data_IF_802927869562
#
_entry.id   IF_802927869562
#
_cell.length_a   1.000
_cell.length_b   1.000
_cell.length_c   1.000
_cell.angle_alpha   90.00
_cell.angle_beta   90.00
_cell.angle_gamma   90.00
#
_symmetry.space_group_name_H-M   'P 1'
#
loop_
_entity.id
_entity.type
_entity.pdbx_description
1 polymer ?
#
# COMPACT_ATOMS: atom_id res chain seq x y z
N UNK A 1 -13.19 -1.36 15.07
CA UNK A 1 -13.50 -0.44 16.11
C UNK A 1 -11.93 0.38 16.13
N UNK A 2 -12.03 1.75 16.42
CA UNK A 2 -11.30 2.72 16.26
C UNK A 2 -10.89 3.40 17.12
N UNK A 3 -9.57 2.99 17.60
CA UNK A 3 -9.07 3.14 19.19
C UNK A 3 -8.37 4.76 18.99
N UNK A 4 -8.14 5.31 20.05
CA UNK A 4 -7.00 6.63 20.56
C UNK A 4 -5.94 6.02 20.80
N UNK A 5 -5.40 6.73 20.20
CA UNK A 5 -3.56 6.48 20.55
C UNK A 5 -3.11 7.96 20.85
N UNK A 6 -2.12 7.69 21.82
CA UNK A 6 -1.05 9.26 22.09
C UNK A 6 -0.19 8.52 21.79
N UNK A 7 0.38 9.77 20.78
CA UNK A 7 1.40 9.52 19.96
C UNK A 7 2.46 11.19 20.07
N UNK A 8 4.03 10.69 20.43
CA UNK A 8 4.66 11.56 20.24
C UNK A 8 5.09 12.21 18.81
N UNK A 9 4.92 13.18 18.07
CA UNK A 9 5.65 14.35 16.72
C UNK A 9 5.95 15.04 16.91
N UNK A 10 7.36 15.14 15.93
CA UNK A 10 7.78 16.68 16.14
C UNK A 10 6.63 17.84 15.44
N UNK A 11 7.76 19.19 16.18
CA UNK A 11 6.74 20.23 15.72
C UNK A 11 6.33 20.36 14.86
N UNK A 12 7.06 19.99 13.79
CA UNK A 12 7.29 20.21 12.35
C UNK A 12 5.98 19.11 12.16
N UNK A 13 6.07 18.57 12.23
CA UNK A 13 4.73 17.70 11.77
C UNK A 13 3.39 17.58 12.25
N UNK A 14 3.90 18.90 13.92
CA UNK A 14 2.13 19.15 14.43
C UNK A 14 2.00 20.31 13.45
N UNK A 15 2.76 20.92 13.09
CA UNK A 15 2.91 22.22 12.17
C UNK A 15 1.98 22.07 10.53
N UNK A 16 2.41 20.50 10.14
CA UNK A 16 2.16 20.12 8.44
C UNK A 16 0.56 19.38 9.32
N UNK A 17 -0.27 19.14 10.42
CA UNK A 17 -1.20 18.76 10.81
C UNK A 17 -2.22 19.97 10.81
N UNK A 18 -1.65 21.10 11.70
CA UNK A 18 -2.38 21.98 12.00
C UNK A 18 -2.70 22.92 10.77
N UNK A 19 -1.98 22.90 9.94
CA UNK A 19 -2.08 24.07 8.03
C UNK A 19 -2.96 22.98 7.62
N UNK A 20 -2.86 21.42 7.28
CA UNK A 20 -3.72 20.79 6.61
C UNK A 20 -5.09 21.00 7.13
N UNK A 21 -5.43 21.07 8.35
CA UNK A 21 -6.50 21.34 8.88
C UNK A 21 -7.07 22.87 8.82
N UNK A 22 -6.33 23.43 8.95
CA UNK A 22 -6.43 25.29 8.66
C UNK A 22 -6.75 25.77 7.53
N UNK A 23 -6.20 25.18 6.38
CA UNK A 23 -6.65 24.77 5.51
C UNK A 23 -7.93 24.52 4.85
N UNK A 24 -8.76 23.54 5.46
CA UNK A 24 -10.00 23.09 4.99
C UNK A 24 -9.85 21.91 4.58
N UNK A 25 -8.42 21.12 3.94
CA UNK A 25 -8.43 19.95 3.09
C UNK A 25 -8.88 19.09 3.85
N UNK A 26 -8.78 18.73 5.27
CA UNK A 26 -8.94 17.70 6.03
C UNK A 26 -9.99 18.36 7.25
N UNK A 27 -11.08 18.09 7.79
CA UNK A 27 -11.56 17.70 8.57
C UNK A 27 -11.20 17.85 10.20
N UNK A 28 -10.18 16.97 10.47
CA UNK A 28 -9.40 16.58 11.19
C UNK A 28 -7.93 16.43 11.32
N UNK A 29 -6.94 16.19 12.48
CA UNK A 29 -5.48 16.28 12.14
C UNK A 29 -5.98 14.86 11.99
N UNK A 30 -6.23 13.68 12.71
CA UNK A 30 -6.56 12.17 12.63
C UNK A 30 -7.12 11.62 11.56
N UNK A 31 -7.85 12.69 10.63
CA UNK A 31 -8.05 11.81 9.26
C UNK A 31 -6.15 12.21 8.34
N UNK A 32 -5.53 13.19 8.31
CA UNK A 32 -4.50 13.25 7.77
C UNK A 32 -3.79 12.13 8.38
N UNK A 33 -3.52 11.55 9.31
CA UNK A 33 -2.47 10.77 9.93
C UNK A 33 -3.60 9.29 9.66
N UNK A 34 -4.54 8.94 9.06
CA UNK A 34 -5.08 8.01 8.65
C UNK A 34 -4.54 7.60 6.91
N UNK A 35 -4.67 8.77 6.24
CA UNK A 35 -4.16 8.95 5.56
C UNK A 35 -2.93 8.59 5.35
N UNK A 36 -1.82 9.62 5.99
CA UNK A 36 -0.54 9.11 5.93
C UNK A 36 -0.06 7.43 6.52
N UNK A 37 -0.92 6.80 7.14
CA UNK A 37 -0.76 5.69 7.39
C UNK A 37 -0.91 4.44 6.48
N UNK A 38 -1.94 4.80 5.85
CA UNK A 38 -2.60 4.06 4.84
C UNK A 38 -1.68 4.20 3.63
N UNK A 39 -1.21 5.07 3.11
CA UNK A 39 0.24 5.13 2.18
C UNK A 39 1.41 4.75 2.18
N UNK A 40 1.94 4.78 3.54
CA UNK A 40 3.02 4.01 4.45
C UNK A 40 2.66 2.34 4.46
N UNK A 41 1.63 1.95 4.60
CA UNK A 41 1.20 0.78 4.73
C UNK A 41 1.64 0.30 3.15
N UNK A 42 0.26 0.98 2.22
CA UNK A 42 1.13 0.74 0.54
C UNK A 42 2.20 0.72 0.16
N UNK A 43 3.10 1.79 0.58
CA UNK A 43 4.49 1.32 -0.03
C UNK A 43 4.74 0.06 0.92
N UNK A 44 4.76 -0.29 1.78
CA UNK A 44 5.66 -1.35 2.45
C UNK A 44 4.75 -2.69 1.32
N UNK A 45 3.42 -3.19 1.39
CA UNK A 45 2.97 -3.90 0.36
C UNK A 45 3.65 -4.27 -1.00
N UNK A 46 3.59 -3.40 -1.47
CA UNK A 46 4.83 -3.22 -2.81
C UNK A 46 6.29 -3.91 -2.82
N UNK A 47 7.05 -3.77 -1.20
CA UNK A 47 8.34 -3.94 -1.01
C UNK A 47 7.93 -5.87 -0.40
N UNK A 48 6.74 -6.22 0.13
CA UNK A 48 6.81 -7.40 0.27
C UNK A 48 6.55 -8.19 -0.87
N UNK A 49 5.95 -7.67 -2.07
CA UNK A 49 5.48 -8.71 -2.96
C UNK A 49 6.54 -8.41 -4.18
N UNK A 50 7.65 -7.24 -3.69
CA UNK A 50 8.44 -7.85 -4.36
C UNK A 50 9.46 -8.44 -3.85
N UNK A 51 9.60 -8.87 -2.57
CA UNK A 51 10.19 -9.97 -1.94
C UNK A 51 9.54 -11.00 -2.23
N UNK A 52 8.71 -11.39 -2.41
CA UNK A 52 7.92 -12.66 -2.28
C UNK A 52 7.89 -12.73 -3.99
N UNK A 53 8.15 -11.99 -4.84
CA UNK A 53 8.57 -12.44 -6.69
C UNK A 53 10.08 -12.84 -5.98
N UNK A 54 10.96 -12.17 -5.89
CA UNK A 54 12.40 -12.77 -5.63
C UNK A 54 12.24 -13.89 -5.28
N UNK A 55 11.71 -14.26 -3.92
CA UNK A 55 11.93 -15.50 -3.24
C UNK A 55 11.25 -16.78 -4.26
N UNK A 56 10.29 -16.69 -4.60
CA UNK A 56 9.74 -17.28 -5.56
C UNK A 56 10.64 -18.16 -7.16
N UNK A 57 11.71 -17.81 -6.93
CA UNK A 57 12.70 -18.30 -7.67
C UNK A 57 13.08 -17.41 -9.28
N UNK A 58 13.46 -18.69 -9.67
CA UNK A 58 14.34 -17.75 -11.51
C UNK A 58 13.07 -17.79 -12.13
N UNK A 59 12.74 -16.56 -12.70
CA UNK A 59 11.85 -16.46 -13.90
C UNK A 59 11.69 -17.69 -15.20
N UNK A 60 11.03 -18.26 -15.41
CA UNK A 60 11.16 -19.48 -16.55
C UNK A 60 11.62 -18.59 -17.71
N UNK A 61 12.59 -18.58 -18.53
CA UNK A 61 13.11 -18.15 -19.65
C UNK A 61 12.46 -18.20 -21.37
N UNK A 62 11.76 -17.35 -21.35
CA UNK A 62 11.21 -17.55 -22.94
C UNK A 62 9.67 -17.54 -22.45
N UNK A 63 9.02 -17.49 -21.44
CA UNK A 63 7.62 -17.16 -20.68
C UNK A 63 6.62 -16.35 -21.90
N UNK A 64 5.72 -16.48 -22.54
CA UNK A 64 5.39 -15.31 -23.13
C UNK A 64 4.32 -14.93 -22.44
N UNK A 65 3.42 -13.74 -22.57
CA UNK A 65 2.12 -13.33 -22.30
C UNK A 65 1.03 -14.11 -23.24
N UNK A 66 1.39 -14.49 -23.92
CA UNK A 66 0.49 -15.36 -24.79
C UNK A 66 0.22 -17.14 -24.29
N UNK A 67 1.30 -17.56 -23.59
CA UNK A 67 1.57 -18.60 -22.96
C UNK A 67 0.90 -18.59 -21.31
N UNK A 68 1.36 -17.57 -20.62
CA UNK A 68 0.51 -17.31 -19.49
C UNK A 68 -1.27 -17.10 -20.03
N UNK A 69 -1.85 -16.63 -20.83
CA UNK A 69 -3.09 -16.31 -21.02
C UNK A 69 -3.41 -17.78 -20.98
N UNK A 70 -3.14 -18.39 -22.10
CA UNK A 70 -3.69 -19.70 -22.00
C UNK A 70 -3.68 -20.79 -21.24
N UNK A 71 -2.63 -20.82 -20.13
CA UNK A 71 -2.37 -21.29 -18.82
C UNK A 71 -4.19 -21.33 -18.11
N UNK A 72 -3.73 -19.52 -17.75
CA UNK A 72 -5.36 -19.25 -17.16
C UNK A 72 -6.78 -19.66 -17.70
N UNK A 73 -6.72 -19.50 -18.94
CA UNK A 73 -7.75 -20.09 -19.72
C UNK A 73 -8.21 -21.58 -19.09
N UNK A 74 -7.20 -22.43 -19.04
CA UNK A 74 -6.96 -23.30 -18.58
C UNK A 74 -7.43 -24.03 -17.59
N UNK A 75 -7.20 -23.10 -16.26
CA UNK A 75 -7.14 -23.21 -14.92
C UNK A 75 -8.78 -23.22 -14.97
N UNK A 76 -9.21 -21.84 -15.37
CA UNK A 76 -10.89 -21.21 -15.48
C UNK A 76 -11.51 -22.93 -16.18
N UNK A 77 -11.88 -23.19 -17.09
CA UNK A 77 -12.63 -24.36 -17.66
C UNK A 77 -12.12 -25.36 -16.97
N UNK A 78 -11.57 -25.73 -16.31
CA UNK A 78 -11.11 -27.03 -15.35
C UNK A 78 -11.96 -26.64 -13.60
N UNK A 79 -12.51 -25.53 -13.93
CA UNK A 79 -13.26 -25.18 -12.30
C UNK A 79 -14.45 -25.13 -12.53
#
# INVERSE_FOLDING_TARGET
MAGKISISITDEHAALLQEAVGSGAYASSSEVVREALREWRARRIVGELWDEGVASGRAEAGTTMTDIKREARNRRSAS
#
